data_IF_831639094976
#
_entry.id   IF_831639094976
#
_cell.length_a   1.000
_cell.length_b   1.000
_cell.length_c   1.000
_cell.angle_alpha   90.00
_cell.angle_beta   90.00
_cell.angle_gamma   90.00
#
_symmetry.space_group_name_H-M   'P 1'
#
loop_
_entity.id
_entity.type
_entity.pdbx_description
1 polymer ?
#
# COMPACT_ATOMS: atom_id res chain seq x y z
N UNK A 1 -8.41 -8.67 13.49
CA UNK A 1 -8.08 -8.03 11.98
C UNK A 1 -7.14 -9.24 10.88
N UNK A 2 -7.80 -9.88 10.07
CA UNK A 2 -6.36 -10.50 8.74
C UNK A 2 -5.68 -9.66 8.38
N UNK A 3 -4.66 -9.62 7.45
CA UNK A 3 -4.20 -9.02 6.75
C UNK A 3 -4.37 -8.30 5.81
N UNK A 4 -5.44 -8.99 5.06
CA UNK A 4 -6.46 -8.68 3.87
C UNK A 4 -7.30 -7.39 4.56
N UNK A 5 -7.62 -7.63 5.45
CA UNK A 5 -8.70 -6.39 5.92
C UNK A 5 -8.27 -5.13 6.31
N UNK A 6 -6.70 -5.42 7.57
CA UNK A 6 -5.73 -4.58 7.20
C UNK A 6 -5.27 -3.64 6.01
N UNK A 7 -4.98 -4.31 5.05
CA UNK A 7 -4.54 -3.60 3.64
C UNK A 7 -5.85 -3.31 3.17
N UNK A 8 -6.81 -3.22 3.28
CA UNK A 8 -8.51 -2.57 2.77
C UNK A 8 -8.81 -1.54 3.70
N UNK A 9 -8.56 -1.33 4.68
CA UNK A 9 -8.37 0.05 5.51
C UNK A 9 -7.35 0.74 5.02
N UNK A 10 -6.32 0.46 4.54
CA UNK A 10 -5.07 1.47 4.36
C UNK A 10 -5.74 1.99 2.75
N UNK A 11 -6.17 1.41 1.90
CA UNK A 11 -6.57 1.90 0.89
C UNK A 11 -7.88 2.93 1.06
N UNK A 12 -8.41 2.87 2.15
CA UNK A 12 -9.68 4.58 2.22
C UNK A 12 -8.75 5.82 2.63
N UNK A 13 -9.03 6.72 1.68
CA UNK A 13 -8.97 8.09 1.64
C UNK A 13 -8.90 8.70 2.75
N UNK A 14 -8.06 9.93 3.42
CA UNK A 14 -7.30 9.93 3.04
C UNK A 14 -5.53 8.91 2.77
N UNK A 15 -4.96 9.03 1.20
CA UNK A 15 -4.22 7.65 1.77
C UNK A 15 -2.42 8.61 2.18
N UNK A 16 -1.96 8.09 2.96
CA UNK A 16 -0.94 8.73 3.37
C UNK A 16 0.31 8.10 2.63
N UNK A 17 1.68 8.67 2.88
CA UNK A 17 3.18 7.69 2.66
C UNK A 17 2.80 6.28 3.84
N UNK A 18 2.48 6.80 4.93
CA UNK A 18 2.86 5.54 6.25
C UNK A 18 1.98 4.93 5.73
N UNK A 19 0.73 4.92 5.69
CA UNK A 19 -0.02 4.13 4.55
C UNK A 19 0.42 3.21 3.56
N UNK A 20 1.45 3.66 2.19
CA UNK A 20 1.80 2.73 1.60
C UNK A 20 3.19 2.07 1.88
N UNK A 21 3.54 2.77 2.95
CA UNK A 21 4.74 2.07 3.94
C UNK A 21 3.92 0.52 4.28
N UNK A 22 3.23 0.79 5.36
CA UNK A 22 2.41 0.12 6.05
C UNK A 22 1.96 -0.68 5.18
N UNK A 23 1.50 -1.33 4.06
CA UNK A 23 0.83 -1.77 2.90
C UNK A 23 1.67 -2.62 2.39
N UNK A 24 2.85 -1.80 2.02
CA UNK A 24 3.92 -3.19 1.70
C UNK A 24 4.98 -4.22 2.52
N UNK A 25 4.45 -3.24 4.15
CA UNK A 25 5.14 -4.21 4.74
C UNK A 25 3.87 -5.53 5.58
N UNK A 26 2.28 -5.32 4.82
CA UNK A 26 1.64 -6.24 4.78
C UNK A 26 1.43 -7.11 3.95
N UNK A 27 1.81 -6.56 2.43
CA UNK A 27 2.28 -7.68 1.48
C UNK A 27 3.02 -8.51 1.77
N UNK A 28 4.24 -8.18 2.01
CA UNK A 28 5.87 -9.18 2.39
C UNK A 28 5.24 -10.08 3.11
N UNK A 29 4.05 -9.88 4.54
CA UNK A 29 3.94 -10.25 5.27
C UNK A 29 3.13 -11.67 4.61
N UNK A 30 2.13 -11.56 3.48
CA UNK A 30 0.90 -12.12 3.11
C UNK A 30 1.62 -13.71 2.16
N UNK A 31 0.73 -14.37 2.24
CA UNK A 31 1.10 -15.83 1.35
C UNK A 31 -0.07 -16.09 0.99
N UNK A 32 0.17 -16.84 -0.31
CA UNK A 32 -0.76 -17.59 -1.43
C UNK A 32 -1.77 -16.78 -1.52
N UNK A 33 -3.21 -17.72 -1.68
CA UNK A 33 -4.15 -16.16 -2.13
C UNK A 33 -4.39 -15.10 -1.00
N UNK A 34 -3.72 -14.68 -0.14
CA UNK A 34 -3.95 -13.07 0.84
C UNK A 34 -3.36 -12.52 0.17
N UNK A 35 -2.32 -12.69 -0.19
CA UNK A 35 -1.04 -12.33 -0.79
C UNK A 35 -1.60 -11.52 -2.60
N UNK A 36 -2.45 -12.38 -3.24
CA UNK A 36 -3.19 -12.03 -4.18
C UNK A 36 -4.07 -10.98 -4.26
N UNK A 37 -4.97 -11.68 -3.35
CA UNK A 37 -5.71 -10.30 -3.00
C UNK A 37 -5.66 -9.19 -2.46
N UNK A 38 -4.58 -8.86 -1.73
CA UNK A 38 -3.70 -7.95 -1.42
C UNK A 38 -3.33 -7.56 -2.74
N UNK A 39 -2.62 -8.03 -3.63
CA UNK A 39 -2.19 -7.35 -4.51
C UNK A 39 -3.21 -6.68 -5.81
N UNK A 40 -4.26 -7.11 -5.72
CA UNK A 40 -5.40 -6.54 -6.43
C UNK A 40 -5.47 -5.13 -6.06
N UNK A 41 -5.49 -4.90 -4.66
CA UNK A 41 -6.25 -3.86 -4.23
C UNK A 41 -4.81 -2.43 -4.12
N UNK A 42 -3.83 -2.81 -4.61
CA UNK A 42 -2.52 -1.80 -4.88
C UNK A 42 -2.80 -0.94 -6.13
N UNK A 43 -3.95 -0.99 -7.06
CA UNK A 43 -4.26 -0.38 -8.12
C UNK A 43 -4.84 0.69 -7.51
N UNK A 44 -6.03 0.13 -6.67
CA UNK A 44 -7.07 1.11 -6.25
C UNK A 44 -6.64 1.99 -5.08
N UNK A 45 -5.26 1.52 -3.96
CA UNK A 45 -4.86 2.15 -3.25
C UNK A 45 -3.94 3.52 -4.10
N UNK A 46 -2.95 3.08 -5.18
CA UNK A 46 -2.57 4.06 -6.35
C UNK A 46 -3.38 5.13 -6.61
N UNK A 47 -4.51 4.73 -7.01
CA UNK A 47 -5.88 5.70 -8.13
C UNK A 47 -6.11 6.67 -6.83
N UNK A 48 -5.93 6.68 -5.83
CA UNK A 48 -6.31 7.25 -4.67
C UNK A 48 -5.41 7.97 -3.83
N UNK A 49 -3.91 7.40 -4.08
CA UNK A 49 -3.30 8.58 -3.53
C UNK A 49 -2.79 9.73 -4.45
N UNK A 50 -2.82 10.56 -3.77
CA UNK A 50 -2.22 11.88 -4.11
C UNK A 50 -0.78 12.08 -4.66
N UNK A 51 -0.96 12.03 -5.73
CA UNK A 51 0.45 12.53 -6.70
C UNK A 51 1.53 12.70 -5.91
N UNK A 52 1.66 13.26 -4.70
CA UNK A 52 2.89 14.09 -4.25
C UNK A 52 3.09 12.98 -3.29
N UNK A 53 2.24 12.17 -2.73
CA UNK A 53 2.36 11.24 -1.65
C UNK A 53 3.02 10.15 -2.44
N UNK A 54 2.50 9.94 -3.74
CA UNK A 54 2.80 8.74 -4.65
C UNK A 54 4.39 8.79 -5.02
N UNK A 55 4.82 10.09 -5.38
CA UNK A 55 6.39 10.81 -5.61
C UNK A 55 7.12 10.24 -4.41
N UNK A 56 6.52 10.68 -3.21
CA UNK A 56 7.59 10.71 -2.04
C UNK A 56 7.82 9.07 -2.14
N UNK A 57 6.62 8.06 -1.99
CA UNK A 57 6.70 6.90 -1.86
C UNK A 57 7.65 6.34 -2.81
N UNK A 58 7.85 6.60 -4.26
CA UNK A 58 8.14 6.50 -5.37
C UNK A 58 10.13 6.61 -4.78
N UNK A 59 10.49 7.81 -4.83
CA UNK A 59 11.62 8.19 -4.13
C UNK A 59 12.28 7.71 -3.06
N UNK A 60 11.27 7.27 -1.92
CA UNK A 60 12.44 6.51 -1.39
C UNK A 60 12.58 4.87 -1.29
N UNK A 61 11.60 4.42 -2.10
CA UNK A 61 11.69 3.41 -2.72
C UNK A 61 13.06 2.94 -3.25
N UNK A 62 13.50 3.84 -4.43
CA UNK A 62 14.59 4.09 -4.74
C UNK A 62 15.67 4.22 -4.61
N UNK A 63 15.60 4.86 -3.17
CA UNK A 63 16.66 5.48 -2.71
C UNK A 63 17.69 6.98 -2.32
N UNK A 64 16.69 7.43 -3.04
CA UNK A 64 17.05 8.95 -3.36
C UNK A 64 16.72 10.16 -2.73
N UNK A 65 16.02 9.92 -1.20
CA UNK A 65 15.90 10.08 -0.28
C UNK A 65 16.08 9.66 1.40
#
# INVERSE_FOLDING_TARGET
MNIYEQALELTRPPVTLENLQEYDALLSKAKGEEANRIGDLYTVLISQTDPEVYEQYVLLSMGEI
#
